data_IF_631190462749
#
_entry.id   IF_631190462749
#
_cell.length_a   1.000
_cell.length_b   1.000
_cell.length_c   1.000
_cell.angle_alpha   90.00
_cell.angle_beta   90.00
_cell.angle_gamma   90.00
#
_symmetry.space_group_name_H-M   'P 1'
#
loop_
_entity.id
_entity.type
_entity.pdbx_description
1 polymer ?
#
# COMPACT_ATOMS: atom_id res chain seq x y z
N UNK A 1 1.95 1.55 -46.40
CA UNK A 1 1.51 0.60 -45.23
C UNK A 1 1.43 1.70 -44.25
N UNK A 2 0.47 1.10 -43.59
CA UNK A 2 -0.48 1.90 -42.66
C UNK A 2 0.63 1.78 -41.43
N UNK A 3 1.20 2.98 -40.85
CA UNK A 3 1.24 3.45 -39.57
C UNK A 3 0.17 2.74 -38.63
N UNK A 4 0.58 1.77 -37.63
CA UNK A 4 -0.17 1.10 -36.55
C UNK A 4 -0.59 2.08 -35.57
N UNK A 5 -1.85 2.27 -35.19
CA UNK A 5 -2.56 2.85 -34.27
C UNK A 5 -1.99 4.54 -34.28
N UNK A 6 -2.53 5.81 -34.57
CA UNK A 6 -2.22 7.17 -34.06
C UNK A 6 -2.71 6.75 -32.58
N UNK A 7 -1.64 7.33 -31.61
CA UNK A 7 -1.08 7.51 -30.08
C UNK A 7 -2.31 8.40 -29.63
N UNK A 8 -3.90 7.86 -29.37
CA UNK A 8 -4.78 8.49 -28.74
C UNK A 8 -5.20 8.28 -27.30
N UNK A 9 -5.29 9.64 -26.71
CA UNK A 9 -5.95 9.50 -25.21
C UNK A 9 -7.39 9.96 -25.40
N UNK A 10 -8.43 9.30 -24.91
CA UNK A 10 -9.76 9.64 -25.52
C UNK A 10 -10.65 9.98 -23.67
N UNK A 11 -11.35 10.65 -23.85
CA UNK A 11 -11.63 11.27 -22.71
C UNK A 11 -13.18 10.36 -22.83
N UNK A 12 -13.40 9.83 -21.22
CA UNK A 12 -14.51 8.55 -21.49
C UNK A 12 -15.91 9.68 -20.39
N UNK A 13 -15.55 10.51 -20.18
CA UNK A 13 -16.86 11.28 -19.56
C UNK A 13 -18.21 11.30 -20.56
N UNK A 14 -19.59 11.19 -20.00
CA UNK A 14 -20.03 10.81 -20.54
C UNK A 14 -20.52 11.72 -21.84
N UNK A 15 -21.08 11.52 -22.89
CA UNK A 15 -21.01 12.36 -24.33
C UNK A 15 -19.91 12.95 -24.79
N UNK A 16 -18.57 12.60 -24.30
CA UNK A 16 -17.46 13.54 -25.09
C UNK A 16 -16.77 12.84 -25.71
N UNK A 17 -16.37 13.38 -27.38
CA UNK A 17 -15.66 12.65 -28.25
C UNK A 17 -14.67 12.99 -28.36
N UNK A 18 -13.97 14.04 -27.37
CA UNK A 18 -12.10 14.51 -26.95
C UNK A 18 -11.58 13.49 -27.32
N UNK A 19 -10.97 13.57 -28.60
CA UNK A 19 -9.40 12.75 -28.32
C UNK A 19 -8.72 13.64 -28.85
N UNK A 20 -7.67 13.09 -28.15
CA UNK A 20 -5.98 14.00 -27.88
C UNK A 20 -4.97 12.95 -28.72
N UNK A 21 -4.95 13.61 -29.88
CA UNK A 21 -3.71 12.85 -30.69
C UNK A 21 -2.14 13.09 -30.30
N UNK A 22 -1.29 11.95 -29.56
CA UNK A 22 -0.17 12.67 -29.36
C UNK A 22 0.44 12.41 -30.47
N UNK A 23 1.07 13.96 -30.57
CA UNK A 23 1.98 14.55 -31.87
C UNK A 23 3.35 13.76 -31.14
N UNK A 24 4.03 13.69 -32.49
CA UNK A 24 5.84 13.13 -32.23
C UNK A 24 6.32 14.01 -32.25
N UNK A 25 5.75 15.13 -31.97
CA UNK A 25 6.81 16.85 -31.86
C UNK A 25 6.35 17.41 -30.44
N UNK A 26 5.50 17.13 -30.27
CA UNK A 26 5.50 17.88 -28.68
C UNK A 26 5.95 16.78 -27.78
N UNK A 27 6.53 17.72 -26.52
CA UNK A 27 6.59 17.06 -25.14
C UNK A 27 5.43 15.92 -24.40
N UNK A 28 5.35 15.24 -23.94
CA UNK A 28 4.63 13.92 -23.55
C UNK A 28 4.03 14.71 -21.91
N UNK A 29 5.04 15.09 -21.38
CA UNK A 29 4.33 15.73 -20.18
C UNK A 29 3.26 17.06 -20.67
N UNK A 30 3.64 17.92 -21.65
CA UNK A 30 2.58 18.92 -22.11
C UNK A 30 0.94 18.20 -22.68
N UNK A 31 1.78 17.41 -23.28
CA UNK A 31 -0.10 16.45 -23.81
C UNK A 31 -0.92 15.59 -22.52
N UNK A 32 0.18 15.14 -21.84
CA UNK A 32 -0.90 14.57 -20.51
C UNK A 32 -1.56 15.87 -19.89
N UNK A 33 -0.92 17.36 -19.73
CA UNK A 33 -1.47 18.33 -19.06
C UNK A 33 -2.44 19.39 -19.55
N UNK A 34 -2.38 19.12 -21.16
CA UNK A 34 -3.59 19.47 -21.84
C UNK A 34 -4.73 18.53 -21.85
N UNK A 35 -4.83 16.94 -21.42
CA UNK A 35 -6.02 15.91 -21.59
C UNK A 35 -6.22 16.12 -20.17
N UNK A 36 -5.26 16.31 -19.60
CA UNK A 36 -5.78 16.16 -17.96
C UNK A 36 -6.68 17.72 -17.43
N UNK A 37 -6.41 19.18 -18.15
CA UNK A 37 -7.23 20.01 -18.45
C UNK A 37 -8.33 19.98 -19.09
N UNK A 38 -8.42 19.35 -20.33
CA UNK A 38 -9.64 19.03 -20.80
C UNK A 38 -10.10 18.49 -20.17
N UNK A 39 -9.90 17.11 -19.19
CA UNK A 39 -11.31 16.48 -18.33
C UNK A 39 -11.52 17.37 -17.14
N UNK A 40 -11.05 18.23 -16.42
CA UNK A 40 -11.04 19.29 -15.85
C UNK A 40 -12.37 20.18 -16.01
N UNK A 41 -11.86 21.05 -17.56
CA UNK A 41 -13.18 21.40 -18.08
C UNK A 41 -14.84 20.94 -17.80
N UNK A 42 -15.14 19.59 -17.74
CA UNK A 42 -16.37 18.66 -17.23
C UNK A 42 -16.97 19.07 -15.99
N UNK A 43 -15.70 18.73 -14.95
CA UNK A 43 -16.05 18.95 -13.94
C UNK A 43 -16.30 20.64 -13.34
N UNK A 44 -15.85 21.31 -14.35
CA UNK A 44 -16.07 22.72 -14.11
C UNK A 44 -17.90 23.27 -14.52
N UNK A 45 -17.77 22.85 -15.86
CA UNK A 45 -19.50 22.26 -16.18
C UNK A 45 -20.19 22.00 -15.54
N UNK A 46 -20.31 20.32 -15.65
CA UNK A 46 -20.89 19.89 -14.25
C UNK A 46 -21.43 20.71 -13.14
N UNK A 47 -20.86 21.37 -12.49
CA UNK A 47 -20.93 22.52 -11.21
C UNK A 47 -21.33 23.40 -11.38
N UNK A 48 -21.37 23.88 -13.27
CA UNK A 48 -22.21 25.02 -13.26
C UNK A 48 -23.75 24.80 -13.85
N UNK A 49 -23.77 23.72 -14.05
CA UNK A 49 -25.37 22.79 -14.15
C UNK A 49 -26.05 23.17 -12.97
N UNK A 50 -25.48 22.50 -11.88
CA UNK A 50 -26.08 22.48 -11.10
C UNK A 50 -26.50 24.11 -10.28
N UNK A 51 -25.56 24.41 -10.36
CA UNK A 51 -25.70 26.12 -9.79
C UNK A 51 -26.76 26.54 -10.35
N UNK A 52 -26.88 26.13 -12.03
CA UNK A 52 -28.30 27.28 -12.71
C UNK A 52 -29.22 26.40 -11.99
N UNK A 53 -29.38 24.84 -12.03
CA UNK A 53 -30.46 24.13 -11.55
C UNK A 53 -31.35 24.88 -10.57
N UNK A 54 -30.32 25.38 -9.66
CA UNK A 54 -30.88 25.17 -8.12
C UNK A 54 -31.00 26.59 -7.76
N UNK A 55 -30.45 27.42 -8.67
CA UNK A 55 -30.11 29.00 -8.00
C UNK A 55 -29.02 29.40 -7.14
N UNK A 56 -28.17 28.34 -7.00
CA UNK A 56 -26.81 28.41 -6.14
C UNK A 56 -26.70 27.18 -6.03
N UNK A 57 -25.30 26.97 -5.78
CA UNK A 57 -25.24 26.15 -4.70
C UNK A 57 -25.40 25.22 -3.47
N UNK A 58 -26.05 24.77 -3.24
CA UNK A 58 -26.34 24.38 -1.67
C UNK A 58 -25.94 23.15 -1.01
N UNK A 59 -25.95 23.00 0.18
CA UNK A 59 -25.31 22.28 0.98
C UNK A 59 -26.70 20.46 0.79
N UNK A 60 -27.58 20.93 -0.16
CA UNK A 60 -28.23 19.76 -0.47
C UNK A 60 -27.66 19.44 -2.13
N UNK A 61 -26.54 19.66 -2.36
CA UNK A 61 -26.27 19.60 -3.85
C UNK A 61 -25.55 18.58 -4.11
N UNK A 62 -26.07 17.52 -4.56
CA UNK A 62 -25.22 16.24 -5.08
C UNK A 62 -24.50 16.16 -6.60
N UNK A 63 -23.71 16.10 -6.56
CA UNK A 63 -22.64 15.93 -7.93
C UNK A 63 -22.46 14.63 -7.98
N UNK A 64 -23.09 14.03 -9.18
CA UNK A 64 -22.68 12.71 -9.74
C UNK A 64 -21.89 12.92 -10.58
N UNK A 65 -20.68 11.58 -10.37
CA UNK A 65 -19.46 11.51 -11.62
C UNK A 65 -20.42 11.00 -12.69
N UNK A 66 -19.99 11.53 -14.34
CA UNK A 66 -20.58 11.20 -15.42
C UNK A 66 -19.36 10.29 -16.03
N UNK A 67 -18.47 10.04 -15.31
CA UNK A 67 -17.45 9.21 -16.22
C UNK A 67 -17.88 7.63 -16.40
N UNK A 68 -17.30 7.59 -17.60
CA UNK A 68 -18.13 5.70 -17.37
C UNK A 68 -17.49 4.86 -16.48
N UNK A 69 -18.63 3.93 -15.89
CA UNK A 69 -18.29 2.97 -14.89
C UNK A 69 -17.86 3.58 -14.01
N UNK A 70 -18.39 4.79 -13.19
CA UNK A 70 -18.04 5.99 -12.03
C UNK A 70 -19.31 6.07 -11.65
N UNK A 71 -19.82 5.13 -10.09
CA UNK A 71 -20.94 5.47 -9.25
C UNK A 71 -20.73 6.73 -8.23
N UNK A 72 -19.41 7.32 -8.16
CA UNK A 72 -19.05 7.96 -7.00
C UNK A 72 -20.20 9.69 -7.13
N UNK A 73 -20.58 9.90 -6.15
CA UNK A 73 -21.31 11.05 -5.29
C UNK A 73 -20.48 12.09 -4.79
N UNK A 74 -20.35 13.57 -5.01
CA UNK A 74 -19.51 14.13 -4.21
C UNK A 74 -20.81 15.38 -3.45
N UNK A 75 -20.97 15.27 -2.41
CA UNK A 75 -21.34 16.20 -1.39
C UNK A 75 -21.00 17.20 -0.88
N UNK A 76 -21.26 18.24 -0.12
CA UNK A 76 -20.88 19.23 0.32
C UNK A 76 -21.99 19.44 1.57
N UNK A 77 -21.35 19.99 2.87
CA UNK A 77 -21.96 20.25 3.99
C UNK A 77 -22.23 21.26 3.84
N UNK A 78 -23.11 21.97 4.91
CA UNK A 78 -23.38 23.21 5.11
C UNK A 78 -22.31 24.40 5.87
N UNK A 79 -21.46 23.67 6.92
CA UNK A 79 -20.27 24.35 7.06
C UNK A 79 -18.70 24.66 6.04
N UNK A 80 -18.77 23.72 4.67
CA UNK A 80 -17.85 23.38 4.25
C UNK A 80 -18.09 24.54 3.33
N UNK A 81 -19.28 24.75 2.82
CA UNK A 81 -19.73 25.98 1.74
C UNK A 81 -19.66 27.37 2.23
N UNK A 82 -19.94 27.37 3.65
CA UNK A 82 -19.89 28.57 4.11
C UNK A 82 -18.33 28.73 4.37
N UNK A 83 -17.30 28.16 4.85
CA UNK A 83 -15.91 28.25 4.80
C UNK A 83 -15.07 28.30 3.29
N UNK A 84 -15.58 27.32 2.47
CA UNK A 84 -15.00 27.33 0.74
C UNK A 84 -16.37 27.37 -0.08
N UNK A 85 -17.06 28.67 -0.89
CA UNK A 85 -17.70 28.27 -1.62
C UNK A 85 -17.08 27.94 -3.20
N UNK A 86 -15.85 27.83 -3.58
CA UNK A 86 -15.72 26.59 -4.55
C UNK A 86 -15.64 25.25 -3.87
N UNK A 87 -15.41 24.64 -2.71
CA UNK A 87 -15.52 23.14 -2.47
C UNK A 87 -15.79 22.27 -3.04
N UNK A 88 -17.25 22.57 -3.55
CA UNK A 88 -18.10 21.62 -4.56
C UNK A 88 -17.35 21.18 -6.18
N UNK A 89 -16.44 22.01 -6.28
CA UNK A 89 -15.65 22.56 -7.74
C UNK A 89 -14.50 21.79 -7.40
N UNK A 90 -13.85 21.68 -6.05
CA UNK A 90 -12.04 21.40 -5.98
C UNK A 90 -12.35 20.01 -6.07
N UNK A 91 -13.53 19.37 -5.25
CA UNK A 91 -13.98 17.72 -5.30
C UNK A 91 -13.80 17.20 -6.63
N UNK A 92 -14.98 18.18 -7.00
CA UNK A 92 -15.32 17.85 -8.55
C UNK A 92 -13.78 17.30 -9.64
N UNK A 93 -13.28 18.87 -9.59
CA UNK A 93 -11.91 18.73 -10.22
C UNK A 93 -10.95 17.72 -9.79
N UNK A 94 -10.49 17.22 -8.65
CA UNK A 94 -9.64 16.29 -7.95
C UNK A 94 -10.26 15.54 -8.44
N UNK A 95 -11.54 14.65 -8.69
CA UNK A 95 -11.96 13.18 -9.06
C UNK A 95 -11.70 13.08 -10.14
N UNK A 96 -12.29 14.13 -11.02
CA UNK A 96 -12.37 14.26 -12.82
C UNK A 96 -10.63 13.88 -13.54
N UNK A 97 -9.85 15.02 -12.40
CA UNK A 97 -8.48 14.85 -13.05
C UNK A 97 -7.85 13.42 -12.37
N UNK A 98 -8.06 12.67 -11.16
CA UNK A 98 -7.87 11.25 -11.39
C UNK A 98 -8.05 10.44 -12.16
N UNK A 99 -9.34 10.14 -12.67
CA UNK A 99 -10.14 9.57 -13.81
C UNK A 99 -9.08 9.74 -15.14
N UNK A 100 -8.84 10.90 -15.12
CA UNK A 100 -7.68 11.41 -16.36
C UNK A 100 -6.12 10.65 -16.02
N UNK A 101 -6.10 10.83 -15.05
CA UNK A 101 -4.64 10.62 -14.76
C UNK A 101 -4.31 8.55 -15.08
N UNK A 102 -6.16 7.85 -14.70
CA UNK A 102 -5.88 6.67 -14.85
C UNK A 102 -5.73 6.43 -16.21
N UNK A 103 -6.30 7.12 -17.19
CA UNK A 103 -6.58 6.81 -18.40
C UNK A 103 -5.07 7.46 -19.22
N UNK A 104 -4.31 7.80 -18.87
CA UNK A 104 -3.12 8.42 -19.03
C UNK A 104 -1.92 7.33 -18.69
N UNK A 105 -2.24 6.74 -17.57
CA UNK A 105 -0.85 6.11 -17.25
C UNK A 105 -1.38 4.37 -17.35
N UNK A 106 -2.58 4.10 -17.88
CA UNK A 106 -3.52 3.16 -18.77
C UNK A 106 -2.26 2.90 -20.08
N UNK A 107 -2.57 3.96 -20.76
CA UNK A 107 -2.06 3.75 -22.06
C UNK A 107 -0.56 4.26 -22.25
N UNK A 108 -0.13 5.03 -21.24
CA UNK A 108 1.71 4.30 -20.76
C UNK A 108 1.72 3.34 -20.76
N UNK A 109 0.92 2.08 -20.00
CA UNK A 109 1.49 1.01 -19.78
C UNK A 109 1.13 -0.40 -20.79
N UNK A 110 -0.13 0.23 -21.95
CA UNK A 110 0.00 -0.57 -22.93
C UNK A 110 0.59 0.28 -24.51
N UNK A 111 1.72 1.18 -24.11
CA UNK A 111 2.93 2.06 -24.93
C UNK A 111 3.87 0.65 -24.53
N UNK A 112 4.29 0.93 -23.65
CA UNK A 112 5.43 0.09 -22.66
C UNK A 112 5.20 -1.55 -23.04
N UNK A 113 4.07 -2.22 -22.42
CA UNK A 113 4.14 -3.35 -23.32
C UNK A 113 3.90 -3.64 -24.48
N UNK A 114 3.27 -3.04 -25.53
CA UNK A 114 3.90 -2.74 -27.18
C UNK A 114 4.94 -2.70 -27.22
N UNK A 115 5.74 -1.98 -27.32
CA UNK A 115 7.16 -1.53 -26.96
C UNK A 115 8.36 -2.54 -26.88
N UNK A 116 8.00 -3.46 -25.91
CA UNK A 116 8.69 -3.94 -25.09
C UNK A 116 8.30 -5.37 -25.51
N UNK A 117 7.31 -5.86 -26.02
CA UNK A 117 6.81 -7.32 -27.17
C UNK A 117 6.65 -8.10 -25.31
N UNK A 118 6.22 -7.50 -24.31
CA UNK A 118 5.75 -8.06 -22.74
C UNK A 118 4.52 -8.63 -22.91
N UNK A 119 4.38 -9.51 -22.23
CA UNK A 119 2.82 -10.25 -22.54
C UNK A 119 1.68 -9.80 -22.20
N UNK A 120 0.42 -10.03 -22.18
CA UNK A 120 -0.60 -9.32 -22.16
C UNK A 120 -1.02 -10.07 -20.47
N UNK A 121 -2.01 -9.12 -19.70
CA UNK A 121 -2.13 -9.78 -18.16
C UNK A 121 -3.09 -10.23 -18.43
N UNK A 122 -3.59 -11.37 -17.56
CA UNK A 122 -4.34 -12.38 -17.60
C UNK A 122 -5.73 -12.03 -16.71
N UNK A 123 -5.42 -11.04 -15.94
CA UNK A 123 -6.44 -10.40 -14.49
C UNK A 123 -7.77 -10.05 -15.50
N UNK A 124 -8.70 -10.33 -15.22
CA UNK A 124 -10.02 -9.48 -15.69
C UNK A 124 -10.09 -8.26 -15.34
N UNK A 125 -10.85 -7.29 -15.90
CA UNK A 125 -11.57 -5.82 -15.13
C UNK A 125 -12.35 -6.17 -13.82
N UNK A 126 -12.38 -6.91 -13.17
CA UNK A 126 -13.34 -7.60 -11.95
C UNK A 126 -12.30 -7.64 -11.26
N UNK A 127 -10.87 -7.29 -11.01
CA UNK A 127 -9.59 -7.34 -10.01
C UNK A 127 -9.30 -5.70 -10.19
N UNK A 128 -9.73 -4.95 -11.39
CA UNK A 128 -9.23 -3.47 -11.11
C UNK A 128 -9.57 -2.95 -9.26
N UNK A 129 -8.50 -2.62 -9.46
CA UNK A 129 -8.73 -1.42 -8.46
C UNK A 129 -9.67 -0.71 -8.75
N UNK A 130 -11.11 -0.70 -8.62
CA UNK A 130 -12.45 0.32 -8.87
C UNK A 130 -11.93 0.90 -8.01
N UNK A 131 -11.82 2.76 -8.16
CA UNK A 131 -11.38 3.71 -7.52
C UNK A 131 -11.46 3.49 -5.84
N UNK A 132 -10.61 3.45 -5.07
CA UNK A 132 -10.49 3.52 -3.61
C UNK A 132 -9.81 3.97 -3.18
N UNK A 133 -8.70 4.79 -3.77
CA UNK A 133 -7.74 5.54 -2.62
C UNK A 133 -9.10 6.02 -1.73
N UNK A 134 -9.79 5.32 -0.86
CA UNK A 134 -10.63 5.91 0.60
C UNK A 134 -9.76 6.79 1.49
N UNK A 135 -8.80 7.67 1.15
CA UNK A 135 -8.42 9.23 1.91
C UNK A 135 -9.94 9.68 2.13
N UNK A 136 -9.76 9.96 3.22
CA UNK A 136 -11.46 10.54 3.43
C UNK A 136 -11.78 11.63 3.16
N UNK A 137 -11.13 12.63 2.63
CA UNK A 137 -11.64 13.67 1.43
C UNK A 137 -10.55 14.14 0.60
N UNK A 138 -10.93 14.31 -0.82
CA UNK A 138 -10.19 14.52 -2.13
C UNK A 138 -9.54 15.52 -1.73
N UNK A 139 -8.36 16.06 -0.90
CA UNK A 139 -7.73 17.20 -0.57
C UNK A 139 -6.82 17.62 -1.48
N UNK A 140 -6.93 19.04 -1.81
CA UNK A 140 -5.48 19.64 -3.19
C UNK A 140 -4.76 18.88 -2.38
N UNK A 141 -3.37 18.12 -3.48
CA UNK A 141 -2.26 17.48 -3.75
C UNK A 141 -1.11 19.09 -2.81
N UNK A 142 -0.45 18.83 -2.05
CA UNK A 142 0.49 19.64 -1.70
C UNK A 142 1.95 19.01 -1.53
N UNK A 143 2.86 20.02 -2.36
CA UNK A 143 3.95 19.48 -2.49
C UNK A 143 4.64 20.20 -1.25
N UNK A 144 5.58 19.18 -0.54
CA UNK A 144 6.15 19.27 1.20
C UNK A 144 7.92 19.48 0.28
N UNK A 145 8.44 19.38 -0.99
CA UNK A 145 9.93 20.01 -0.89
C UNK A 145 10.25 21.67 -0.61
N UNK A 146 11.53 21.68 0.37
CA UNK A 146 11.61 23.12 1.18
C UNK A 146 11.53 23.74 0.15
N UNK A 147 10.43 24.97 0.78
CA UNK A 147 10.36 26.37 0.52
C UNK A 147 9.27 26.24 -1.02
N UNK A 148 9.03 25.11 -0.87
CA UNK A 148 7.83 24.97 -1.80
C UNK A 148 6.30 24.70 -1.29
N UNK A 149 5.55 25.81 -1.79
CA UNK A 149 4.24 26.36 -1.25
C UNK A 149 3.31 25.76 -2.51
N UNK A 150 3.56 25.16 -3.69
CA UNK A 150 2.46 24.46 -4.62
C UNK A 150 1.28 23.65 -3.80
N UNK A 151 0.12 23.92 -4.25
CA UNK A 151 -0.75 22.72 -4.21
C UNK A 151 -1.74 23.13 -5.67
N UNK A 152 -2.56 21.96 -5.70
CA UNK A 152 -3.52 21.81 -7.01
C UNK A 152 -4.00 20.36 -6.42
N UNK A 153 -5.51 20.40 -7.13
CA UNK A 153 -6.76 19.32 -6.89
C UNK A 153 -5.74 18.72 -8.57
N UNK A 154 -4.89 19.46 -9.34
CA UNK A 154 -4.64 18.38 -10.81
C UNK A 154 -3.62 17.31 -10.70
N UNK A 155 -4.32 15.83 -10.49
CA UNK A 155 -2.95 14.68 -9.76
C UNK A 155 -1.92 14.90 -11.37
N UNK A 156 -2.20 15.27 -12.97
CA UNK A 156 -1.09 15.32 -13.44
C UNK A 156 0.12 16.63 -13.09
N UNK A 157 -0.87 17.78 -13.25
CA UNK A 157 0.05 19.18 -12.36
C UNK A 157 0.78 18.86 -11.12
N UNK A 158 0.49 18.32 -10.33
CA UNK A 158 0.99 17.74 -9.33
C UNK A 158 1.96 17.70 -9.49
N UNK A 159 2.10 16.03 -9.93
CA UNK A 159 3.32 15.21 -10.32
C UNK A 159 4.13 16.15 -11.45
N UNK A 160 3.77 16.64 -12.48
CA UNK A 160 5.02 17.18 -13.40
C UNK A 160 5.81 18.47 -12.52
N UNK A 161 5.05 19.16 -11.08
CA UNK A 161 5.45 20.04 -10.42
C UNK A 161 6.64 19.29 -9.87
N UNK A 162 6.27 18.54 -9.11
CA UNK A 162 7.20 17.64 -8.18
C UNK A 162 8.68 17.06 -9.13
N UNK A 163 8.67 16.50 -10.17
CA UNK A 163 9.17 15.91 -11.15
C UNK A 163 10.41 17.52 -11.32
N UNK A 164 10.22 18.67 -11.48
CA UNK A 164 10.57 19.60 -12.25
C UNK A 164 11.16 20.17 -11.30
N UNK A 165 11.20 20.03 -9.30
CA UNK A 165 12.19 19.82 -8.62
C UNK A 165 14.02 19.30 -8.93
N UNK A 166 13.88 18.34 -9.76
CA UNK A 166 14.96 17.98 -10.69
C UNK A 166 16.04 19.10 -10.98
N UNK A 167 15.12 20.12 -11.64
CA UNK A 167 16.21 21.42 -12.28
C UNK A 167 16.51 22.42 -11.69
N UNK A 168 16.41 22.41 -9.87
CA UNK A 168 17.36 22.80 -9.42
C UNK A 168 18.42 22.74 -9.25
N UNK A 169 18.96 21.73 -9.84
CA UNK A 169 19.97 21.04 -9.93
C UNK A 169 21.17 21.10 -11.17
N UNK A 170 20.21 21.29 -12.34
CA UNK A 170 20.46 21.90 -13.77
C UNK A 170 21.07 23.26 -13.97
N UNK A 171 21.57 23.27 -14.90
CA UNK A 171 22.29 24.74 -15.48
C UNK A 171 20.67 25.31 -16.45
N UNK A 172 20.35 26.40 -16.11
CA UNK A 172 19.32 27.01 -16.72
C UNK A 172 19.77 27.32 -18.25
N UNK A 173 18.87 26.26 -19.06
CA UNK A 173 18.90 26.96 -21.22
C UNK A 173 18.09 28.62 -20.94
N UNK A 174 18.79 29.04 -22.05
CA UNK A 174 18.40 30.75 -21.74
C UNK A 174 16.98 31.17 -22.05
N UNK A 175 15.76 30.15 -21.59
CA UNK A 175 14.75 30.87 -22.68
C UNK A 175 13.35 30.19 -21.99
N UNK A 176 13.68 29.89 -20.94
CA UNK A 176 12.05 29.17 -20.25
C UNK A 176 11.86 29.92 -18.90
N UNK A 177 10.60 31.03 -18.88
CA UNK A 177 10.41 31.56 -17.87
C UNK A 177 9.36 30.73 -17.25
N UNK A 178 9.30 29.76 -16.40
CA UNK A 178 8.35 29.29 -15.36
C UNK A 178 8.77 30.15 -14.08
N UNK A 179 7.60 31.13 -13.65
CA UNK A 179 7.42 31.73 -12.60
C UNK A 179 6.83 30.98 -11.78
N UNK A 180 7.69 31.15 -10.55
CA UNK A 180 7.34 30.59 -9.47
C UNK A 180 8.60 29.74 -8.25
N UNK A 181 9.78 29.50 -9.31
CA UNK A 181 10.83 28.76 -8.18
C UNK A 181 11.87 29.72 -8.04
N UNK A 182 11.68 30.09 -6.27
CA UNK A 182 12.94 31.14 -5.81
C UNK A 182 14.19 30.13 -6.23
N UNK A 183 15.12 31.03 -7.02
CA UNK A 183 16.06 29.94 -6.76
C UNK A 183 16.86 30.12 -5.73
N UNK A 184 17.45 28.73 -5.57
CA UNK A 184 18.49 28.41 -5.06
C UNK A 184 20.18 28.10 -5.20
N UNK A 185 20.87 28.20 -4.28
CA UNK A 185 22.61 27.41 -4.39
C UNK A 185 22.68 26.60 -4.70
N UNK A 186 21.58 25.47 -5.54
CA UNK A 186 22.31 24.02 -5.69
C UNK A 186 22.80 23.39 -7.03
N UNK A 187 23.23 24.44 -7.50
CA UNK A 187 23.96 24.96 -9.00
C UNK A 187 24.97 23.98 -8.71
N UNK A 188 25.24 22.95 -9.53
CA UNK A 188 26.87 22.17 -9.74
C UNK A 188 27.11 21.45 -8.84
N UNK A 189 26.21 20.89 -7.74
CA UNK A 189 26.39 19.57 -6.63
C UNK A 189 26.66 18.57 -7.17
N UNK A 190 27.91 17.50 -7.18
CA UNK A 190 27.70 16.18 -7.36
C UNK A 190 26.84 15.26 -6.69
N UNK A 191 26.42 15.78 -5.35
CA UNK A 191 25.01 14.97 -4.84
C UNK A 191 24.10 15.95 -4.90
N UNK A 192 23.41 15.12 -5.29
CA UNK A 192 21.42 15.86 -5.35
C UNK A 192 21.05 15.60 -3.81
N UNK A 193 20.99 16.20 -2.98
CA UNK A 193 20.15 15.85 -1.71
C UNK A 193 18.43 16.39 -2.00
N UNK A 194 17.90 15.08 -1.70
CA UNK A 194 16.21 15.30 -1.80
C UNK A 194 16.21 16.56 -0.66
N UNK A 195 15.38 17.79 -1.23
CA UNK A 195 14.88 18.51 -0.28
C UNK A 195 13.33 18.10 0.44
N UNK A 196 13.22 17.13 0.30
CA UNK A 196 11.70 17.12 1.01
C UNK A 196 11.53 16.80 2.43
N UNK A 197 10.79 17.13 3.12
CA UNK A 197 10.78 17.46 4.53
C UNK A 197 10.73 16.07 5.07
N UNK A 198 11.84 15.90 6.07
CA UNK A 198 12.48 14.52 6.29
C UNK A 198 12.76 13.62 5.71
N UNK A 199 13.17 13.86 4.84
CA UNK A 199 14.06 13.32 3.66
C UNK A 199 15.81 13.27 3.79
N UNK A 200 16.43 12.55 4.50
CA UNK A 200 18.33 12.60 3.95
C UNK A 200 19.10 12.25 2.85
N UNK A 201 17.90 11.89 2.33
CA UNK A 201 18.20 10.88 0.75
C UNK A 201 19.04 11.90 -0.13
N UNK A 202 20.29 11.41 -0.32
CA UNK A 202 21.21 11.59 -1.54
C UNK A 202 21.43 11.19 -2.47
N UNK A 203 21.14 11.43 -4.07
CA UNK A 203 21.05 11.62 -5.05
C UNK A 203 22.33 11.54 -6.09
N UNK A 204 22.95 10.75 -7.12
CA UNK A 204 24.40 11.20 -7.47
C UNK A 204 24.07 11.45 -9.03
N UNK A 205 22.43 11.29 -9.51
CA UNK A 205 22.20 11.65 -11.13
C UNK A 205 21.05 12.39 -10.80
N UNK A 206 20.16 13.26 -12.14
CA UNK A 206 19.17 13.75 -11.83
C UNK A 206 17.90 12.68 -12.18
N UNK A 207 18.22 11.90 -12.78
CA UNK A 207 17.62 10.51 -12.98
C UNK A 207 16.68 10.12 -11.86
N UNK A 208 17.78 9.53 -10.93
CA UNK A 208 18.21 9.15 -9.60
C UNK A 208 17.14 9.57 -8.49
N UNK A 209 17.62 11.30 -8.64
CA UNK A 209 16.74 11.94 -7.97
C UNK A 209 15.08 11.91 -7.80
N UNK A 210 14.94 12.21 -9.88
CA UNK A 210 13.45 12.12 -10.33
C UNK A 210 12.78 10.84 -9.72
N UNK A 211 13.07 9.89 -9.95
CA UNK A 211 12.94 8.51 -8.93
C UNK A 211 12.51 8.50 -7.71
N UNK A 212 13.26 9.22 -6.99
CA UNK A 212 13.53 9.42 -5.77
C UNK A 212 12.25 9.70 -5.13
N UNK A 213 12.00 11.46 -5.58
CA UNK A 213 11.14 12.13 -5.81
C UNK A 213 9.47 11.12 -6.06
N UNK A 214 9.44 10.23 -6.79
CA UNK A 214 8.32 9.80 -6.66
C UNK A 214 7.82 8.88 -5.10
N UNK A 215 8.68 8.62 -4.22
CA UNK A 215 8.42 7.92 -2.73
C UNK A 215 7.73 8.73 -2.07
N UNK A 216 7.68 9.80 -2.23
CA UNK A 216 7.20 11.08 -1.67
C UNK A 216 5.84 11.19 -2.43
N UNK A 217 5.85 11.48 -3.74
CA UNK A 217 4.66 11.93 -4.44
C UNK A 217 3.90 10.96 -4.56
N UNK A 218 4.18 9.88 -4.47
CA UNK A 218 3.79 8.75 -4.45
C UNK A 218 3.24 8.19 -6.13
N UNK A 219 3.97 9.20 -6.94
CA UNK A 219 3.41 8.82 -7.98
C UNK A 219 3.32 7.47 -8.46
N UNK A 220 2.74 7.10 -9.41
CA UNK A 220 3.19 5.43 -10.37
C UNK A 220 2.87 5.74 -11.53
N UNK A 221 4.19 5.63 -12.74
CA UNK A 221 3.86 6.39 -14.08
C UNK A 221 3.36 5.40 -14.64
N UNK A 222 3.43 4.00 -14.53
CA UNK A 222 2.47 2.99 -15.45
C UNK A 222 1.49 2.85 -14.83
N UNK A 223 0.46 2.32 -15.73
CA UNK A 223 -0.69 0.95 -15.03
C UNK A 223 -0.90 -0.66 -15.95
N UNK A 224 -1.35 -1.25 -15.41
CA UNK A 224 -1.33 -2.47 -16.26
C UNK A 224 -2.53 -1.80 -17.17
N UNK A 225 -2.77 -2.06 -18.34
CA UNK A 225 -3.67 -1.65 -19.58
C UNK A 225 -5.39 -2.54 -18.77
N UNK A 226 -4.98 -3.92 -18.34
CA UNK A 226 -6.04 -4.87 -18.42
C UNK A 226 -6.55 -4.99 -16.55
N UNK A 227 -5.67 -4.98 -16.07
CA UNK A 227 -6.36 -4.92 -14.19
C UNK A 227 -5.90 -3.83 -13.84
N UNK A 228 -5.32 -2.46 -14.28
CA UNK A 228 -5.50 -1.29 -13.69
C UNK A 228 -4.81 -1.01 -12.87
N UNK A 229 -3.95 -2.05 -12.47
CA UNK A 229 -2.96 -2.10 -11.13
C UNK A 229 -1.93 -1.22 -11.70
N UNK A 230 -1.43 -0.61 -10.63
CA UNK A 230 -0.41 1.01 -10.70
C UNK A 230 1.02 0.69 -10.34
N UNK A 231 2.27 0.99 -11.26
CA UNK A 231 3.36 0.53 -10.63
C UNK A 231 4.54 2.11 -10.55
N UNK A 232 5.71 1.31 -9.56
CA UNK A 232 6.80 2.54 -9.39
C UNK A 232 7.81 2.61 -10.32
N UNK A 233 7.48 1.87 -11.21
CA UNK A 233 8.90 1.75 -12.65
C UNK A 233 8.33 -0.04 -13.08
N UNK A 234 8.95 0.54 -14.33
CA UNK A 234 8.82 -0.30 -15.68
C UNK A 234 9.11 -1.79 -15.25
N UNK A 235 10.11 -2.16 -15.05
CA UNK A 235 10.06 -3.41 -13.98
C UNK A 235 9.37 -3.99 -13.08
N UNK A 236 8.44 -2.99 -12.38
CA UNK A 236 7.33 -4.09 -11.53
C UNK A 236 6.24 -4.10 -12.10
N UNK A 237 6.02 -3.04 -13.51
CA UNK A 237 5.03 -3.77 -14.31
C UNK A 237 5.08 -5.13 -14.96
N UNK A 238 6.32 -5.06 -15.48
CA UNK A 238 7.17 -6.21 -16.18
C UNK A 238 7.05 -7.66 -15.11
N UNK A 239 7.51 -7.70 -14.11
CA UNK A 239 7.19 -8.70 -13.32
C UNK A 239 5.73 -8.95 -13.02
N UNK A 240 4.79 -8.29 -12.78
CA UNK A 240 3.50 -8.57 -12.64
C UNK A 240 2.86 -9.33 -14.33
N UNK A 241 3.17 -8.47 -14.88
CA UNK A 241 2.75 -9.67 -16.27
C UNK A 241 3.56 -10.39 -16.44
N UNK A 242 4.80 -10.89 -15.81
CA UNK A 242 5.32 -12.08 -16.13
C UNK A 242 4.94 -13.21 -14.95
N UNK A 243 4.61 -12.70 -14.00
CA UNK A 243 3.54 -13.31 -12.68
C UNK A 243 2.30 -14.47 -12.97
N UNK A 244 1.72 -13.62 -14.33
CA UNK A 244 0.52 -14.15 -14.35
C UNK A 244 0.35 -14.64 -15.82
N UNK A 245 1.47 -14.87 -16.49
CA UNK A 245 1.40 -15.82 -17.94
C UNK A 245 1.91 -17.30 -17.10
N UNK A 246 2.85 -17.27 -15.75
CA UNK A 246 3.69 -18.91 -15.38
C UNK A 246 2.77 -18.70 -14.18
N UNK A 247 1.55 -20.14 -13.81
CA UNK A 247 1.28 -20.64 -12.81
C UNK A 247 2.29 -21.10 -11.59
N UNK A 248 4.21 -21.09 -12.28
CA UNK A 248 4.57 -21.59 -11.46
C UNK A 248 6.06 -20.21 -11.64
N UNK A 249 6.89 -20.32 -10.47
CA UNK A 249 7.69 -19.88 -10.29
C UNK A 249 8.73 -20.07 -10.72
N UNK A 250 9.62 -19.61 -12.03
CA UNK A 250 10.22 -19.77 -12.83
C UNK A 250 11.77 -20.00 -12.66
N UNK A 251 11.74 -20.25 -10.80
CA UNK A 251 13.49 -20.23 -10.70
C UNK A 251 12.84 -20.61 -8.86
N UNK A 252 13.67 -22.33 -9.08
CA UNK A 252 13.46 -23.05 -8.08
C UNK A 252 15.08 -22.89 -7.23
N UNK A 253 14.77 -23.02 -6.15
CA UNK A 253 15.99 -23.37 -4.73
C UNK A 253 16.72 -24.41 -5.06
N UNK A 254 17.64 -25.50 -5.43
CA UNK A 254 18.10 -26.73 -5.07
C UNK A 254 18.10 -26.84 -4.31
N UNK A 255 18.17 -25.83 -3.04
CA UNK A 255 18.59 -26.45 -1.53
C UNK A 255 17.51 -26.61 -0.28
N UNK A 256 16.07 -26.26 -0.78
CA UNK A 256 14.76 -25.91 -0.08
C UNK A 256 13.58 -26.29 -0.94
N UNK A 257 13.95 -26.16 -2.44
CA UNK A 257 13.03 -26.41 -3.61
C UNK A 257 11.99 -25.34 -3.51
N UNK A 258 12.09 -24.48 -2.70
CA UNK A 258 11.04 -23.03 -2.51
C UNK A 258 11.34 -21.75 -3.44
N UNK A 259 10.24 -21.76 -3.94
CA UNK A 259 9.91 -21.68 -6.02
C UNK A 259 9.78 -19.82 -5.51
N UNK A 260 10.32 -18.94 -6.26
CA UNK A 260 10.68 -17.71 -6.41
C UNK A 260 9.90 -16.87 -8.24
N UNK A 261 9.87 -15.68 -8.39
CA UNK A 261 9.07 -15.09 -9.15
C UNK A 261 10.12 -14.59 -10.33
N UNK A 262 12.07 -14.55 -9.71
CA UNK A 262 13.06 -13.98 -10.48
C UNK A 262 13.92 -14.20 -10.33
N UNK A 263 15.15 -14.30 -10.83
CA UNK A 263 16.48 -14.65 -10.84
C UNK A 263 17.31 -14.17 -9.41
N UNK A 264 16.75 -12.40 -9.55
CA UNK A 264 17.71 -11.90 -8.25
C UNK A 264 16.94 -12.40 -7.44
N UNK A 265 15.45 -12.41 -7.36
CA UNK A 265 15.12 -12.65 -5.51
C UNK A 265 15.05 -14.05 -5.29
N UNK A 266 15.53 -15.20 -6.42
CA UNK A 266 16.24 -16.88 -6.14
C UNK A 266 17.75 -16.16 -5.65
N UNK A 267 18.44 -15.34 -5.99
CA UNK A 267 19.97 -15.15 -5.64
C UNK A 267 19.95 -14.63 -4.16
N UNK A 268 19.09 -13.68 -4.11
CA UNK A 268 19.02 -12.86 -2.36
C UNK A 268 18.91 -14.19 -1.78
N UNK A 269 17.54 -15.43 -2.09
CA UNK A 269 17.38 -16.31 -1.31
C UNK A 269 18.65 -17.36 -0.89
N UNK A 270 19.27 -17.51 -1.99
CA UNK A 270 20.60 -18.37 -2.35
C UNK A 270 21.44 -17.96 -1.22
N UNK A 271 21.51 -17.11 -1.01
CA UNK A 271 22.60 -16.12 0.15
C UNK A 271 22.16 -16.48 1.51
N UNK A 272 20.69 -16.86 1.83
CA UNK A 272 20.00 -17.45 3.25
C UNK A 272 20.60 -18.83 3.54
N UNK A 273 21.11 -19.78 2.37
CA UNK A 273 21.55 -21.25 2.30
C UNK A 273 23.27 -21.33 2.86
N UNK A 274 23.97 -20.08 2.01
CA UNK A 274 24.82 -19.75 2.49
C UNK A 274 25.49 -18.98 3.45
N UNK A 275 25.47 -19.17 4.79
CA UNK A 275 25.79 -18.55 6.07
C UNK A 275 27.15 -17.58 5.83
N UNK A 276 27.32 -16.96 4.92
CA UNK A 276 29.16 -16.35 4.80
C UNK A 276 29.30 -15.30 6.07
N UNK A 277 28.71 -15.02 6.65
CA UNK A 277 28.48 -14.00 7.58
C UNK A 277 28.83 -14.15 8.73
N UNK A 278 30.26 -14.61 9.46
CA UNK A 278 30.33 -15.04 10.79
C UNK A 278 30.51 -14.03 11.75
N UNK A 279 30.07 -14.52 13.26
CA UNK A 279 29.96 -13.58 14.40
C UNK A 279 31.29 -13.48 14.41
N UNK A 280 31.70 -12.42 15.39
CA UNK A 280 33.26 -12.26 15.72
C UNK A 280 33.24 -12.92 17.39
N UNK A 281 32.07 -13.13 17.88
CA UNK A 281 31.92 -13.09 19.36
C UNK A 281 31.58 -14.57 19.57
N UNK A 282 31.04 -15.22 18.66
CA UNK A 282 30.70 -16.51 18.79
C UNK A 282 30.63 -17.40 17.25
N UNK A 283 30.59 -18.62 17.32
CA UNK A 283 30.55 -19.75 16.09
C UNK A 283 29.30 -19.41 15.41
N UNK A 284 28.61 -18.83 15.42
CA UNK A 284 27.52 -18.41 14.95
C UNK A 284 27.51 -17.74 13.48
N UNK A 285 27.31 -18.53 12.24
CA UNK A 285 27.19 -17.71 11.10
C UNK A 285 25.71 -17.42 10.74
N UNK A 286 25.78 -16.40 9.92
CA UNK A 286 24.49 -15.76 9.30
C UNK A 286 24.66 -15.63 7.68
N UNK A 287 23.25 -15.39 7.14
CA UNK A 287 23.06 -15.48 5.48
C UNK A 287 23.13 -13.96 5.30
N UNK A 288 23.25 -12.82 5.95
CA UNK A 288 22.91 -11.48 5.56
C UNK A 288 23.41 -10.30 6.77
N UNK A 289 24.48 -9.49 5.65
CA UNK A 289 24.70 -8.60 6.58
C UNK A 289 24.06 -8.06 7.86
N UNK A 290 22.75 -7.86 7.35
CA UNK A 290 21.22 -7.46 8.39
C UNK A 290 21.20 -8.12 9.62
N UNK A 291 21.43 -9.31 9.12
CA UNK A 291 21.15 -10.84 10.28
C UNK A 291 21.89 -10.87 11.35
N UNK A 292 23.46 -10.40 10.89
CA UNK A 292 24.63 -10.28 11.66
C UNK A 292 24.46 -9.18 12.58
N UNK A 293 24.15 -8.38 12.06
CA UNK A 293 23.76 -7.12 12.83
C UNK A 293 22.79 -7.38 14.38
N UNK A 294 21.79 -7.61 13.62
CA UNK A 294 20.78 -8.28 14.87
C UNK A 294 20.88 -9.09 15.47
N UNK A 295 21.62 -10.20 15.04
CA UNK A 295 22.36 -11.09 16.13
C UNK A 295 23.14 -10.60 17.18
N UNK A 296 24.05 -9.66 16.54
CA UNK A 296 25.11 -8.93 17.40
C UNK A 296 24.34 -7.64 18.52
N UNK A 297 23.56 -7.07 18.29
CA UNK A 297 22.37 -6.59 19.19
C UNK A 297 21.66 -7.03 19.78
N UNK A 298 21.31 -8.53 19.59
CA UNK A 298 20.56 -8.82 20.28
C UNK A 298 21.76 -10.31 21.53
N UNK A 299 22.56 -10.45 20.97
CA UNK A 299 22.83 -11.48 21.75
C UNK A 299 24.41 -11.27 22.48
N UNK A 300 25.00 -10.06 21.87
CA UNK A 300 25.94 -9.36 22.39
C UNK A 300 26.35 -7.91 22.57
N UNK A 301 24.93 -7.28 22.19
CA UNK A 301 25.40 -6.00 23.01
C UNK A 301 24.40 -6.01 24.10
N UNK A 302 24.31 -4.63 25.12
CA UNK A 302 23.16 -4.91 26.22
C UNK A 302 22.35 -3.55 26.29
N UNK A 303 22.53 -2.80 24.56
CA UNK A 303 22.10 -1.71 24.37
C UNK A 303 20.81 -1.83 24.08
N UNK A 304 19.77 -1.10 24.75
CA UNK A 304 18.04 -1.30 24.38
C UNK A 304 17.80 0.17 23.74
N UNK A 305 18.19 0.43 22.88
CA UNK A 305 18.03 2.04 22.03
C UNK A 305 16.75 2.36 22.45
N UNK A 306 15.49 1.33 22.50
CA UNK A 306 14.20 1.46 22.01
C UNK A 306 13.69 1.47 23.22
N UNK A 307 13.14 2.99 23.76
CA UNK A 307 12.86 2.77 24.88
C UNK A 307 10.83 3.35 25.08
N UNK A 308 10.15 2.87 25.39
CA UNK A 308 8.54 3.02 25.97
C UNK A 308 8.51 4.35 26.32
N UNK A 309 7.96 5.52 25.51
CA UNK A 309 7.72 6.93 25.52
C UNK A 309 6.09 6.76 26.64
N UNK A 310 5.69 6.14 27.03
CA UNK A 310 4.61 5.80 27.74
C UNK A 310 4.95 6.17 28.92
N UNK A 311 3.94 7.30 29.46
CA UNK A 311 4.30 7.38 31.27
C UNK A 311 4.25 6.92 31.78
N UNK A 312 4.97 6.56 33.27
CA UNK A 312 5.49 5.51 33.63
C UNK A 312 5.81 4.05 33.72
N UNK A 313 5.73 3.78 32.18
CA UNK A 313 5.84 2.66 31.76
C UNK A 313 7.87 2.06 31.82
N UNK A 314 8.65 2.88 31.44
CA UNK A 314 10.19 3.04 31.09
C UNK A 314 10.77 1.92 30.71
N UNK A 315 9.89 1.25 29.93
CA UNK A 315 10.21 -0.66 29.04
C UNK A 315 10.98 -0.03 28.04
N UNK A 316 12.63 -0.45 28.16
CA UNK A 316 13.90 -0.52 26.66
C UNK A 316 13.65 -2.06 26.55
N UNK A 317 13.69 -2.15 25.22
CA UNK A 317 14.13 -3.52 24.55
C UNK A 317 15.30 -2.83 22.96
N UNK A 318 15.14 -3.83 22.81
CA UNK A 318 16.32 -4.15 21.77
C UNK A 318 16.59 -3.83 19.77
N UNK A 319 15.09 -4.37 20.16
CA UNK A 319 14.50 -3.83 18.44
C UNK A 319 13.38 -3.33 18.76
N UNK A 320 12.85 -2.90 17.33
CA UNK A 320 11.63 -1.84 17.09
C UNK A 320 10.31 -2.87 17.08
N UNK A 321 10.48 -4.22 16.74
CA UNK A 321 9.76 -4.83 16.55
C UNK A 321 8.81 -4.97 18.18
N UNK A 322 9.75 -5.21 18.67
CA UNK A 322 9.55 -5.84 20.38
C UNK A 322 8.75 -4.39 20.75
N UNK A 323 9.67 -3.17 20.50
CA UNK A 323 8.78 -2.22 20.83
C UNK A 323 7.01 -1.36 20.61
N UNK A 324 7.00 -2.35 19.35
CA UNK A 324 5.56 -2.20 18.89
C UNK A 324 4.66 -3.08 19.74
N UNK A 325 4.98 -4.12 19.55
CA UNK A 325 4.63 -5.74 20.58
C UNK A 325 4.53 -5.14 22.10
N UNK A 326 5.33 -4.33 22.70
CA UNK A 326 4.94 -3.72 23.91
C UNK A 326 4.24 -2.45 23.91
N UNK A 327 4.04 -1.87 23.18
CA UNK A 327 3.31 -0.72 23.26
C UNK A 327 1.77 -1.09 22.85
N UNK A 328 1.64 -2.55 22.35
CA UNK A 328 0.12 -2.88 22.31
C UNK A 328 -0.17 -3.74 23.63
N UNK A 329 0.44 -3.19 24.84
CA UNK A 329 0.51 -3.43 26.56
C UNK A 329 -0.19 -2.33 27.01
N UNK A 330 -0.37 -1.06 26.30
CA UNK A 330 -0.72 0.31 26.79
C UNK A 330 -1.76 0.64 26.48
N UNK A 331 -2.11 -0.65 25.23
CA UNK A 331 -3.63 -0.23 24.06
C UNK A 331 -4.50 -0.97 25.03
N UNK A 332 -5.19 0.25 26.24
CA UNK A 332 -6.32 -0.65 27.02
C UNK A 332 -7.69 -0.35 26.83
N UNK A 333 -7.92 -0.37 25.14
CA UNK A 333 -9.03 -0.25 24.31
C UNK A 333 -9.87 -1.55 24.83
N UNK A 334 -9.78 -2.44 25.24
CA UNK A 334 -10.78 -3.01 25.31
C UNK A 334 -11.55 -3.59 26.92
N UNK A 335 -12.55 -2.76 27.01
CA UNK A 335 -13.32 -2.49 27.81
C UNK A 335 -14.74 -3.89 28.73
N UNK A 336 -14.55 -4.32 30.16
CA UNK A 336 -15.46 -5.47 30.05
C UNK A 336 -16.83 -4.40 30.40
N UNK A 337 -17.89 -4.52 29.42
CA UNK A 337 -18.91 -3.78 29.89
C UNK A 337 -19.90 -3.96 30.75
N UNK A 338 -19.49 -5.11 31.52
CA UNK A 338 -20.14 -5.43 33.07
C UNK A 338 -19.57 -5.12 34.07
N UNK A 339 -18.42 -4.68 34.34
CA UNK A 339 -17.19 -4.33 35.59
C UNK A 339 -16.38 -3.25 35.32
N UNK A 340 -16.50 -2.00 34.15
CA UNK A 340 -15.60 -0.99 33.42
C UNK A 340 -14.03 -1.17 33.50
N UNK A 341 -13.61 -2.85 33.62
CA UNK A 341 -12.21 -2.82 33.78
C UNK A 341 -11.56 -2.85 32.66
N UNK A 342 -10.65 -2.60 32.21
CA UNK A 342 -10.09 -2.04 30.77
C UNK A 342 -8.38 -3.23 30.54
N UNK A 343 -9.12 -3.92 29.82
CA UNK A 343 -7.75 -5.26 29.71
C UNK A 343 -6.96 -4.86 27.95
N UNK A 344 -6.14 -5.44 28.04
CA UNK A 344 -4.78 -5.20 27.34
C UNK A 344 -4.84 -5.47 25.94
N UNK A 345 -5.38 -6.94 25.91
CA UNK A 345 -5.61 -8.15 24.49
C UNK A 345 -7.09 -8.78 25.01
N UNK A 346 -7.68 -9.35 24.27
CA UNK A 346 -9.22 -9.99 23.83
C UNK A 346 -8.94 -11.36 25.13
N UNK A 347 -7.49 -11.48 25.07
CA UNK A 347 -7.50 -13.28 25.70
C UNK A 347 -7.12 -12.76 27.07
N UNK A 348 -6.96 -11.48 27.54
CA UNK A 348 -6.87 -11.43 28.96
C UNK A 348 -8.55 -11.14 29.16
N UNK A 349 -9.44 -9.95 28.43
CA UNK A 349 -10.78 -9.47 28.83
C UNK A 349 -11.56 -11.09 29.28
N UNK A 350 -11.54 -12.17 27.90
CA UNK A 350 -12.20 -13.15 27.69
C UNK A 350 -11.63 -13.81 29.27
N UNK A 351 -10.64 -14.21 29.67
CA UNK A 351 -10.23 -15.06 30.59
C UNK A 351 -11.05 -13.65 32.31
N UNK A 352 -10.68 -12.81 31.95
CA UNK A 352 -11.67 -12.21 32.95
C UNK A 352 -13.55 -12.19 32.81
N UNK A 353 -14.03 -12.02 32.12
CA UNK A 353 -15.08 -12.37 31.27
C UNK A 353 -15.50 -13.82 32.29
N UNK A 354 -14.69 -14.66 31.96
CA UNK A 354 -15.18 -16.12 32.21
C UNK A 354 -15.34 -16.26 33.90
N UNK A 355 -13.75 -15.53 34.47
CA UNK A 355 -13.56 -15.89 35.91
C UNK A 355 -14.63 -15.32 36.62
N UNK A 356 -14.55 -14.01 36.47
CA UNK A 356 -15.37 -12.90 37.29
C UNK A 356 -16.81 -12.47 36.87
N UNK A 357 -17.14 -12.64 35.86
CA UNK A 357 -18.61 -12.53 35.23
C UNK A 357 -19.26 -14.09 35.11
N UNK A 358 -18.22 -14.83 34.95
CA UNK A 358 -19.02 -16.70 34.41
C UNK A 358 -19.39 -16.78 32.63
N UNK A 359 -18.51 -16.07 32.25
CA UNK A 359 -19.15 -15.58 30.92
C UNK A 359 -18.62 -17.08 29.82
N UNK A 360 -19.12 -17.93 30.23
CA UNK A 360 -19.38 -19.32 29.17
C UNK A 360 -19.85 -19.35 28.15
N UNK A 361 -18.52 -19.48 26.96
CA UNK A 361 -18.44 -18.52 25.42
C UNK A 361 -19.27 -20.46 25.05
N UNK A 362 -20.35 -20.78 25.29
CA UNK A 362 -21.41 -21.66 24.73
C UNK A 362 -22.60 -21.19 24.03
N UNK A 363 -22.13 -19.92 23.15
CA UNK A 363 -22.71 -19.72 21.61
C UNK A 363 -22.45 -19.44 20.76
N UNK A 364 -22.32 -19.89 19.14
CA UNK A 364 -21.68 -19.44 18.09
C UNK A 364 -20.53 -19.02 17.72
N UNK A 365 -19.98 -21.19 17.95
CA UNK A 365 -18.92 -21.11 16.96
C UNK A 365 -18.76 -22.66 16.41
N UNK A 366 -19.07 -23.28 15.59
CA UNK A 366 -19.36 -24.60 15.24
C UNK A 366 -18.10 -25.46 15.31
N UNK A 367 -17.27 -25.79 16.89
CA UNK A 367 -16.54 -25.91 16.71
C UNK A 367 -15.94 -27.89 17.36
N UNK A 368 -15.42 -28.78 16.54
CA UNK A 368 -15.64 -29.92 16.66
C UNK A 368 -15.01 -30.20 18.49
N UNK A 369 -15.50 -30.96 19.36
CA UNK A 369 -15.68 -31.09 20.38
C UNK A 369 -14.77 -32.40 20.76
N UNK A 370 -13.99 -32.38 21.63
CA UNK A 370 -13.49 -33.94 21.80
C UNK A 370 -13.45 -34.50 23.24
N UNK A 371 -13.80 -36.02 22.99
CA UNK A 371 -14.48 -36.84 24.33
C UNK A 371 -13.09 -37.98 24.16
N UNK A 372 -13.08 -38.17 25.84
CA UNK A 372 -12.11 -39.47 26.22
C UNK A 372 -12.97 -40.30 25.93
N UNK A 373 -12.52 -41.31 25.33
CA UNK A 373 -13.61 -42.59 25.45
C UNK A 373 -13.42 -43.23 26.88
N UNK A 374 -12.24 -43.35 27.72
CA UNK A 374 -12.09 -44.51 28.80
C UNK A 374 -12.99 -43.37 29.66
N UNK A 375 -12.58 -42.08 30.17
CA UNK A 375 -13.39 -41.19 31.31
C UNK A 375 -14.49 -40.36 31.03
N UNK A 376 -14.89 -40.27 29.66
CA UNK A 376 -15.63 -39.68 29.11
C UNK A 376 -15.70 -37.85 29.47
N UNK A 377 -14.20 -37.15 29.46
CA UNK A 377 -14.03 -36.18 30.12
C UNK A 377 -13.94 -34.99 28.58
N UNK A 378 -14.73 -34.29 28.33
CA UNK A 378 -14.60 -33.51 27.15
C UNK A 378 -14.25 -32.38 27.35
N UNK A 379 -13.29 -31.83 26.24
CA UNK A 379 -12.54 -31.12 25.91
C UNK A 379 -12.39 -30.35 24.82
N UNK A 380 -12.28 -29.02 24.94
CA UNK A 380 -12.48 -28.15 23.78
C UNK A 380 -11.43 -28.29 22.55
N UNK A 381 -10.40 -28.73 22.67
CA UNK A 381 -9.78 -29.09 21.44
C UNK A 381 -8.62 -30.50 21.49
N UNK A 382 -8.19 -30.98 20.11
CA UNK A 382 -7.23 -32.29 19.90
C UNK A 382 -6.12 -32.10 21.07
N UNK A 383 -5.77 -31.35 21.66
CA UNK A 383 -4.47 -31.02 22.38
C UNK A 383 -4.58 -31.04 23.31
N UNK A 384 -5.94 -30.67 24.13
CA UNK A 384 -6.17 -30.94 25.43
C UNK A 384 -6.05 -32.67 25.43
N UNK A 385 -7.54 -32.78 25.25
CA UNK A 385 -7.51 -34.18 24.65
C UNK A 385 -6.37 -35.58 24.98
N UNK A 386 -5.21 -35.06 24.19
CA UNK A 386 -3.98 -36.07 23.76
C UNK A 386 -3.32 -35.70 24.91
N UNK A 387 -3.25 -34.30 25.74
CA UNK A 387 -2.40 -34.08 26.66
C UNK A 387 -3.09 -35.08 28.51
N UNK A 388 -4.55 -35.15 28.46
CA UNK A 388 -5.01 -35.86 29.19
C UNK A 388 -5.06 -37.32 29.30
N UNK A 389 -4.87 -37.87 28.19
CA UNK A 389 -4.42 -39.45 27.30
C UNK A 389 -3.48 -40.12 27.84
N UNK A 390 -2.07 -38.77 27.23
CA UNK A 390 -0.81 -39.47 28.28
C UNK A 390 -0.79 -39.11 29.48
N UNK A 391 -1.54 -38.27 30.15
CA UNK A 391 -1.05 -37.97 32.17
C UNK A 391 -1.96 -38.85 32.77
N UNK A 392 -2.95 -38.98 32.00
CA UNK A 392 -4.24 -39.76 33.26
C UNK A 392 -4.29 -41.39 32.54
N UNK A 393 -4.27 -41.62 31.38
CA UNK A 393 -4.76 -42.82 30.66
C UNK A 393 -3.00 -43.52 30.37
N UNK A 394 -1.71 -42.81 30.61
CA UNK A 394 -0.63 -43.30 30.32
C UNK A 394 -0.39 -44.11 28.97
N UNK A 395 -1.52 -43.44 27.84
CA UNK A 395 -1.13 -43.81 26.70
C UNK A 395 0.37 -42.82 25.91
N UNK A 396 0.68 -44.36 25.02
CA UNK A 396 2.28 -43.75 24.43
C UNK A 396 1.92 -43.30 23.24
N UNK A 397 2.18 -41.97 22.44
CA UNK A 397 2.22 -41.77 20.86
C UNK A 397 3.10 -42.12 20.08
N UNK A 398 2.68 -43.02 19.07
CA UNK A 398 3.41 -43.61 18.17
C UNK A 398 4.40 -42.36 17.79
N UNK A 399 6.47 -43.05 17.21
CA UNK A 399 7.29 -42.15 17.30
C UNK A 399 6.76 -41.03 16.12
N UNK A 400 6.95 -39.68 15.77
CA UNK A 400 6.95 -38.94 14.67
C UNK A 400 5.53 -38.27 14.65
N UNK A 401 4.98 -38.43 15.51
CA UNK A 401 3.77 -37.69 15.60
C UNK A 401 3.59 -36.31 17.06
N UNK A 402 2.65 -35.51 16.72
CA UNK A 402 2.47 -34.42 17.94
C UNK A 402 1.74 -34.27 17.99
N UNK A 403 0.47 -35.75 17.97
CA UNK A 403 -0.87 -35.66 18.98
C UNK A 403 -1.32 -36.71 18.35
N UNK A 404 -2.59 -37.46 18.80
CA UNK A 404 -3.30 -38.66 18.53
C UNK A 404 -3.95 -37.81 17.56
N UNK A 405 -4.54 -38.87 16.11
CA UNK A 405 -5.31 -38.54 15.93
C UNK A 405 -7.05 -38.66 16.23
N UNK A 406 -7.78 -38.09 15.90
CA UNK A 406 -9.38 -38.39 16.69
C UNK A 406 -10.26 -38.63 15.55
N UNK A 407 -11.34 -39.16 15.66
CA UNK A 407 -12.26 -39.83 14.32
C UNK A 407 -13.93 -39.01 15.02
N UNK A 408 -14.65 -37.97 13.94
CA UNK A 408 -15.68 -37.92 14.94
C UNK A 408 -16.66 -38.76 14.43
N UNK A 409 -17.26 -38.87 15.68
CA UNK A 409 -18.24 -39.97 16.13
C UNK A 409 -19.48 -39.35 15.41
N UNK A 410 -20.93 -40.32 15.15
CA UNK A 410 -21.93 -39.87 14.41
C UNK A 410 -22.63 -38.89 15.67
N UNK A 411 -22.37 -38.50 16.57
CA UNK A 411 -22.79 -37.66 17.20
C UNK A 411 -22.20 -36.04 17.37
N UNK A 412 -20.93 -35.96 16.64
CA UNK A 412 -20.68 -34.81 16.36
C UNK A 412 -19.51 -34.37 17.12
N UNK A 413 -18.70 -35.44 18.40
CA UNK A 413 -17.82 -35.24 19.14
C UNK A 413 -16.66 -36.35 18.63
N UNK A 414 -15.57 -35.68 18.02
CA UNK A 414 -14.09 -36.51 18.24
C UNK A 414 -13.76 -37.53 19.33
N UNK A 415 -13.42 -38.74 19.14
CA UNK A 415 -13.10 -39.92 20.12
C UNK A 415 -11.36 -40.23 20.00
#
# INVERSE_FOLDING_TARGET
MPYPDEQILRCEWADCQHLVRCFPGKRWEDQRLEFSKHCERHAVEAVRVLAVEFGGISAAAELQCQWRNCDARLEICEQELQQNPNRLLELAACHVTQHAHHVIVKQLGRKLIASKGWPECLLNSAFCNSLADQSPEPAPLRCQWDSCEYFTCNTCAFYLHCSNHRFEYERPPPQQKFRQYRQREHRGIRDMPCLWRGCDHVCRSISNLTEHIRCHSKEKPTACPTCGQKFFNNSKLQNHLLRQETPNPVHKCDQCHKLFSSQRILSDHMRRHVNTQKCPHCEFTLPTPSALRRHLQMRHSEERPFVCTEPGCGHSCKTEDQLKVHSRRHDRSLRCDICDQHFVTTHFLYRHLSKAHGFDQLSQSAERVYACHLCHLVTKDSRCLSRHLMRRHHLSRPAGFSKFRFEPGTDGVCR
#
